data_IF_742311037273
#
_entry.id   IF_742311037273
#
_cell.length_a   1.000
_cell.length_b   1.000
_cell.length_c   1.000
_cell.angle_alpha   90.00
_cell.angle_beta   90.00
_cell.angle_gamma   90.00
#
_symmetry.space_group_name_H-M   'P 1'
#
loop_
_entity.id
_entity.type
_entity.pdbx_description
1 polymer ?
#
# COMPACT_ATOMS: atom_id res chain seq x y z
N UNK A 1 10.77 -28.09 -7.21
CA UNK A 1 9.77 -28.47 -6.48
C UNK A 1 9.28 -26.91 -5.92
N UNK A 2 7.89 -27.56 -6.13
CA UNK A 2 6.94 -26.45 -6.09
C UNK A 2 6.52 -25.90 -4.00
N UNK A 3 7.03 -26.82 -3.33
CA UNK A 3 7.01 -26.76 -1.99
C UNK A 3 8.54 -25.22 -1.39
N UNK A 4 9.42 -25.46 -2.49
CA UNK A 4 10.47 -24.92 -2.05
C UNK A 4 10.61 -23.44 -2.75
N UNK A 5 9.50 -22.97 -3.65
CA UNK A 5 9.04 -22.00 -4.40
C UNK A 5 8.02 -21.06 -3.31
N UNK A 6 7.08 -21.83 -2.39
CA UNK A 6 6.27 -21.28 -1.51
C UNK A 6 7.52 -20.73 -0.33
N UNK A 7 8.35 -21.69 0.37
CA UNK A 7 9.34 -21.56 0.82
C UNK A 7 9.87 -20.41 0.89
N UNK A 8 10.42 -20.05 -0.08
CA UNK A 8 11.28 -18.95 -0.93
C UNK A 8 10.46 -17.63 -0.56
N UNK A 9 9.07 -17.56 -1.45
CA UNK A 9 8.69 -16.56 -1.27
C UNK A 9 7.96 -16.04 0.46
N UNK A 10 8.09 -16.95 1.81
CA UNK A 10 7.62 -16.59 2.99
C UNK A 10 9.28 -15.96 3.49
N UNK A 11 10.04 -16.19 2.57
CA UNK A 11 11.45 -15.53 3.11
C UNK A 11 11.55 -14.46 2.50
N UNK A 12 11.39 -14.22 1.33
CA UNK A 12 11.34 -13.00 0.96
C UNK A 12 10.16 -11.71 1.09
N UNK A 13 9.07 -11.89 1.90
CA UNK A 13 8.40 -11.44 3.26
C UNK A 13 8.83 -10.84 3.99
N UNK A 14 9.42 -12.11 4.78
CA UNK A 14 10.23 -11.62 5.90
C UNK A 14 11.55 -10.79 5.65
N UNK A 15 12.18 -10.95 4.70
CA UNK A 15 13.35 -9.83 4.31
C UNK A 15 12.50 -8.25 3.75
N UNK A 16 11.86 -8.16 3.28
CA UNK A 16 10.56 -6.91 2.59
C UNK A 16 11.87 -6.83 1.50
N UNK A 17 11.58 -8.22 0.36
CA UNK A 17 12.49 -7.96 -0.83
C UNK A 17 11.41 -7.31 -1.88
N UNK A 18 12.00 -6.67 -2.07
CA UNK A 18 11.00 -5.69 -3.22
C UNK A 18 11.00 -5.99 -5.01
N UNK A 19 11.76 -7.12 -4.86
CA UNK A 19 11.75 -8.03 -6.59
C UNK A 19 10.97 -8.77 -6.25
N UNK A 20 10.46 -9.49 -4.96
CA UNK A 20 9.47 -10.32 -4.77
C UNK A 20 7.94 -9.49 -4.83
N UNK A 21 6.84 -9.97 -6.38
CA UNK A 21 5.89 -9.34 -5.74
C UNK A 21 4.84 -9.71 -4.76
N UNK A 22 4.91 -10.99 -4.10
CA UNK A 22 4.50 -11.06 -2.76
C UNK A 22 4.85 -9.98 -1.51
N UNK A 23 5.87 -10.18 -1.35
CA UNK A 23 6.58 -9.05 -0.88
C UNK A 23 6.00 -7.50 -0.67
N UNK A 24 6.44 -7.29 -2.05
CA UNK A 24 6.14 -5.85 -2.50
C UNK A 24 4.27 -5.50 -1.83
N UNK A 25 4.01 -6.81 -2.59
CA UNK A 25 1.97 -6.24 -2.26
C UNK A 25 1.64 -6.35 -0.85
N UNK A 26 2.38 -7.26 0.10
CA UNK A 26 2.53 -7.79 1.67
C UNK A 26 2.55 -5.90 2.41
N UNK A 27 3.65 -5.42 1.65
CA UNK A 27 4.00 -3.89 2.66
C UNK A 27 3.52 -2.81 2.34
N UNK A 28 2.99 -2.78 0.54
CA UNK A 28 1.94 -1.75 -0.21
C UNK A 28 0.64 -1.79 1.33
N UNK A 29 0.49 -3.04 0.71
CA UNK A 29 -1.08 -3.08 1.36
C UNK A 29 -1.31 -3.13 3.23
N UNK A 30 -0.17 -3.82 3.40
CA UNK A 30 0.10 -3.73 4.94
C UNK A 30 -0.79 -5.25 5.40
N UNK A 31 -1.30 -6.03 4.27
CA UNK A 31 -2.61 -7.14 4.75
C UNK A 31 -1.18 -8.85 4.86
N UNK A 32 -1.24 -9.74 5.33
CA UNK A 32 -0.66 -10.70 5.34
C UNK A 32 -1.44 -11.93 4.33
N UNK A 33 -0.09 -12.16 3.57
CA UNK A 33 -0.13 -13.65 2.59
C UNK A 33 -0.56 -14.46 2.89
N UNK A 34 -1.79 -15.49 2.54
CA UNK A 34 -1.93 -16.34 2.83
C UNK A 34 -1.36 -17.74 2.58
N UNK A 35 0.09 -17.91 2.74
CA UNK A 35 0.84 -19.01 1.48
C UNK A 35 0.04 -20.49 2.26
N UNK A 36 -0.77 -20.81 3.27
CA UNK A 36 -1.32 -22.12 3.55
C UNK A 36 -2.76 -22.79 2.23
N UNK A 37 -3.18 -21.57 2.22
CA UNK A 37 -4.28 -21.60 0.77
C UNK A 37 -3.75 -21.59 -0.24
N UNK A 38 -1.99 -20.81 -0.66
CA UNK A 38 -1.56 -20.84 -2.24
C UNK A 38 -1.55 -22.39 -2.44
N UNK A 39 -1.94 -22.54 -3.97
CA UNK A 39 -0.73 -23.77 -4.79
C UNK A 39 -0.96 -23.02 -5.80
N UNK A 40 0.48 -23.99 -5.74
CA UNK A 40 1.37 -23.83 -7.15
C UNK A 40 0.72 -24.24 -8.51
N UNK A 41 0.06 -23.39 -9.37
CA UNK A 41 -0.90 -23.99 -10.62
C UNK A 41 0.05 -24.61 -11.73
N UNK A 42 1.13 -23.93 -12.06
CA UNK A 42 2.30 -24.55 -12.97
C UNK A 42 3.32 -23.98 -12.81
N UNK A 43 4.48 -24.79 -13.51
CA UNK A 43 5.92 -24.34 -13.57
C UNK A 43 6.64 -23.96 -15.07
N UNK A 44 6.75 -22.62 -15.34
CA UNK A 44 7.29 -22.87 -16.52
C UNK A 44 8.79 -22.30 -16.06
N UNK A 45 9.36 -23.44 -17.16
CA UNK A 45 11.11 -23.46 -17.68
C UNK A 45 11.08 -22.86 -18.74
N UNK A 46 10.18 -22.30 -19.72
CA UNK A 46 10.69 -21.76 -20.55
C UNK A 46 9.78 -20.44 -20.83
N UNK A 47 10.73 -19.31 -21.50
CA UNK A 47 9.75 -17.72 -21.75
C UNK A 47 8.29 -17.96 -22.10
N UNK A 48 8.12 -19.09 -23.13
CA UNK A 48 6.83 -19.25 -23.83
C UNK A 48 5.54 -20.23 -23.00
N UNK A 49 5.82 -20.90 -21.66
CA UNK A 49 5.18 -21.42 -21.13
C UNK A 49 4.75 -20.79 -19.71
N UNK A 50 6.04 -19.52 -19.49
CA UNK A 50 5.94 -18.66 -18.40
C UNK A 50 4.39 -17.75 -19.31
N UNK A 51 4.48 -17.03 -20.18
CA UNK A 51 3.47 -15.99 -21.18
C UNK A 51 2.06 -16.61 -21.48
N UNK A 52 2.20 -18.05 -21.45
CA UNK A 52 1.09 -18.92 -21.39
C UNK A 52 0.27 -18.91 -20.04
N UNK A 53 1.17 -19.04 -19.34
CA UNK A 53 0.19 -19.19 -17.98
C UNK A 53 -0.29 -17.79 -17.56
N UNK A 54 0.74 -17.15 -18.01
CA UNK A 54 0.53 -15.38 -17.63
C UNK A 54 -1.15 -15.46 -18.15
N UNK A 55 -0.86 -15.47 -19.82
CA UNK A 55 -2.30 -15.15 -20.19
C UNK A 55 -3.29 -15.95 -19.83
N UNK A 56 -3.21 -17.93 -19.40
CA UNK A 56 -4.74 -17.89 -18.55
C UNK A 56 -5.18 -17.13 -17.39
N UNK A 57 -3.85 -16.63 -16.70
CA UNK A 57 -4.33 -16.42 -15.12
C UNK A 57 -5.03 -14.64 -15.28
N UNK A 58 -4.40 -14.27 -16.52
CA UNK A 58 -5.13 -12.92 -16.46
C UNK A 58 -6.37 -12.73 -17.45
N UNK A 59 -7.24 -13.87 -18.33
CA UNK A 59 -8.50 -13.98 -18.32
C UNK A 59 -9.16 -14.55 -17.51
N UNK A 60 -9.41 -14.71 -16.46
CA UNK A 60 -10.06 -14.71 -15.29
C UNK A 60 -10.42 -13.36 -14.42
N UNK A 61 -10.01 -12.04 -14.97
CA UNK A 61 -9.96 -10.89 -14.17
C UNK A 61 -10.55 -10.10 -15.06
N UNK A 62 -11.79 -10.13 -15.36
CA UNK A 62 -13.32 -9.27 -15.96
C UNK A 62 -13.60 -8.61 -14.90
N UNK A 63 -12.82 -7.53 -14.42
CA UNK A 63 -13.46 -6.69 -13.86
C UNK A 63 -14.72 -6.52 -13.55
N UNK A 64 -15.63 -7.45 -13.12
CA UNK A 64 -17.30 -6.92 -12.59
C UNK A 64 -17.00 -5.62 -11.90
N UNK A 65 -17.16 -4.40 -11.86
CA UNK A 65 -17.12 -3.11 -11.30
C UNK A 65 -17.39 -3.47 -10.18
N UNK A 66 -16.83 -2.93 -8.68
CA UNK A 66 -17.40 -3.09 -7.43
C UNK A 66 -16.44 -2.61 -6.27
N UNK A 67 -15.43 -2.07 -7.29
CA UNK A 67 -14.38 -0.91 -6.08
C UNK A 67 -15.76 0.22 -4.95
N UNK A 68 -16.01 -0.86 -4.32
CA UNK A 68 -16.60 0.49 -3.10
C UNK A 68 -15.47 0.80 -1.96
N UNK A 69 -14.45 1.95 -2.41
CA UNK A 69 -13.84 2.78 -2.25
C UNK A 69 -14.91 3.78 -0.92
N UNK A 70 -14.95 3.13 0.46
CA UNK A 70 -15.94 3.59 1.31
C UNK A 70 -14.69 4.89 1.64
N UNK A 71 -15.41 5.85 1.45
CA UNK A 71 -14.64 7.20 1.79
C UNK A 71 -14.85 7.54 3.44
N UNK A 72 -13.27 7.94 3.45
CA UNK A 72 -13.12 8.21 4.92
C UNK A 72 -13.81 9.84 4.96
N UNK A 73 -14.63 9.74 5.86
CA UNK A 73 -15.25 11.27 6.40
C UNK A 73 -14.46 11.92 7.52
N UNK A 74 -13.69 12.89 6.66
CA UNK A 74 -12.61 13.92 7.76
C UNK A 74 -13.78 14.63 8.28
N UNK A 75 -14.80 14.44 9.42
CA UNK A 75 -15.32 15.56 10.10
C UNK A 75 -13.66 16.54 11.25
N UNK A 76 -13.42 17.32 10.53
CA UNK A 76 -12.55 18.42 10.90
C UNK A 76 -13.15 19.54 11.10
N UNK A 77 -14.02 19.46 12.68
CA UNK A 77 -14.23 20.36 13.26
C UNK A 77 -12.97 21.73 13.58
N UNK A 78 -12.53 22.14 12.67
CA UNK A 78 -11.66 23.56 12.81
C UNK A 78 -12.52 24.85 13.23
N UNK A 79 -13.18 25.06 14.69
CA UNK A 79 -13.46 25.93 14.89
C UNK A 79 -12.62 26.45 16.40
N UNK A 80 -12.00 27.41 16.41
CA UNK A 80 -11.68 28.53 17.55
C UNK A 80 -10.23 29.09 16.95
N UNK A 81 -9.96 29.93 16.48
CA UNK A 81 -10.38 31.01 17.44
C UNK A 81 -9.44 31.75 18.07
N UNK A 82 -8.41 32.13 17.76
CA UNK A 82 -7.66 32.95 18.53
C UNK A 82 -6.83 34.07 17.67
N UNK A 83 -7.65 35.12 17.15
CA UNK A 83 -6.75 36.11 16.85
C UNK A 83 -6.34 37.23 18.02
N UNK A 84 -5.38 38.20 17.51
CA UNK A 84 -4.77 39.62 18.45
C UNK A 84 -3.52 39.06 18.90
N UNK A 85 -2.40 38.98 17.80
CA UNK A 85 -0.89 39.49 17.76
C UNK A 85 -0.61 40.84 18.25
N UNK A 86 -0.46 41.53 19.13
CA UNK A 86 0.53 42.20 19.93
C UNK A 86 1.06 44.13 19.44
N UNK A 87 1.25 44.59 20.48
CA UNK A 87 2.47 45.47 19.93
C UNK A 87 1.60 46.84 19.97
N UNK A 88 1.30 47.60 21.22
CA UNK A 88 1.15 48.70 21.86
C UNK A 88 2.12 50.05 21.24
N UNK A 89 1.99 50.71 20.22
CA UNK A 89 3.09 51.70 20.06
C UNK A 89 2.33 53.08 21.10
N UNK A 90 3.42 53.16 21.49
CA UNK A 90 3.28 54.91 22.16
C UNK A 90 4.71 55.44 22.65
N UNK A 91 5.10 56.58 21.76
CA UNK A 91 5.90 57.39 21.46
C UNK A 91 5.72 58.75 21.98
N UNK A 92 6.85 59.23 22.60
CA UNK A 92 6.78 60.17 23.22
C UNK A 92 6.20 60.84 24.92
N UNK A 93 7.14 61.26 25.77
CA UNK A 93 7.64 62.58 25.53
C UNK A 93 8.56 62.91 27.02
N UNK A 94 9.36 64.04 26.71
CA UNK A 94 10.35 64.50 27.32
C UNK A 94 9.84 65.52 28.31
N UNK A 95 10.78 66.28 29.42
CA UNK A 95 10.22 66.72 29.97
C UNK A 95 9.87 66.48 31.55
N UNK A 96 10.74 67.48 32.61
CA UNK A 96 11.81 68.55 33.01
C UNK A 96 12.64 68.08 34.38
#
# INVERSE_FOLDING_TARGET
MLGSRIHEHKLDVRRGDGLSQVAAHTYETGHDFNFAATRIIAHARCKATRELIEAWASDENSDDDDDDDEGDDYDDDNDDDDEEEEEEEDDGDEDD
#
